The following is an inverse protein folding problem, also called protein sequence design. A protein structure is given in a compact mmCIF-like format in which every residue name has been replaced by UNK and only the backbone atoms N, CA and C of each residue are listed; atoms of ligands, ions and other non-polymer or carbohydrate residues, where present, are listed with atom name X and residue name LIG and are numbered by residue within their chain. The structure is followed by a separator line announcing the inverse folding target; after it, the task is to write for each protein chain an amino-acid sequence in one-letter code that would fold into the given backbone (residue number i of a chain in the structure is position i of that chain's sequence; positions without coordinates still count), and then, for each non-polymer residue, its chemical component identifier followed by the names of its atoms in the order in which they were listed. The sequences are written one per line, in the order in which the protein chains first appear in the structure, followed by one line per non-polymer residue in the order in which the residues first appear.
data_IF_421455863916
#
_entry.id   IF_421455863916
#
_cell.length_a   1.000
_cell.length_b   1.000
_cell.length_c   1.000
_cell.angle_alpha   90.00
_cell.angle_beta   90.00
_cell.angle_gamma   90.00
#
_symmetry.space_group_name_H-M   'P 1'
#
loop_
_entity.id
_entity.type
_entity.pdbx_description
1 polymer ?
#
# COMPACT_ATOMS: atom_id res chain seq x y z
N UNK A 1 14.88 -6.38 -10.77
CA UNK A 1 16.03 -6.78 -11.53
C UNK A 1 16.93 -7.27 -10.60
N UNK A 2 17.65 -6.43 -9.88
CA UNK A 2 18.61 -6.95 -8.81
C UNK A 2 18.63 -8.78 -8.02
N UNK A 3 17.40 -8.73 -7.84
CA UNK A 3 17.15 -10.62 -7.25
C UNK A 3 17.29 -11.42 -8.45
N UNK A 4 16.90 -11.27 -9.75
CA UNK A 4 17.01 -11.99 -10.40
C UNK A 4 18.48 -12.38 -10.98
N UNK A 5 18.93 -11.30 -11.69
CA UNK A 5 20.40 -10.85 -11.07
C UNK A 5 21.51 -11.70 -10.63
N UNK A 6 21.13 -11.28 -9.38
CA UNK A 6 21.90 -12.16 -8.33
C UNK A 6 21.55 -13.68 -8.02
N UNK A 7 20.18 -13.98 -8.41
CA UNK A 7 20.05 -15.69 -8.97
C UNK A 7 20.58 -16.50 -10.12
N UNK A 8 20.79 -15.30 -11.00
CA UNK A 8 21.47 -15.99 -11.84
C UNK A 8 19.67 -16.07 -12.91
N UNK A 9 18.63 -15.69 -13.27
CA UNK A 9 17.32 -16.28 -13.31
C UNK A 9 16.84 -14.89 -14.71
N UNK A 10 15.90 -15.36 -15.39
CA UNK A 10 15.32 -14.22 -16.51
C UNK A 10 14.38 -13.88 -15.24
N UNK A 11 14.25 -12.60 -15.20
CA UNK A 11 13.02 -11.70 -14.60
C UNK A 11 11.41 -11.87 -15.93
N UNK A 12 10.75 -12.25 -15.44
CA UNK A 12 9.62 -12.11 -15.68
C UNK A 12 8.36 -11.19 -14.54
N UNK A 13 7.83 -10.32 -15.58
CA UNK A 13 7.02 -9.07 -14.22
C UNK A 13 5.82 -9.19 -15.06
N UNK A 14 4.88 -10.02 -13.89
CA UNK A 14 3.34 -10.05 -14.12
C UNK A 14 2.67 -8.90 -13.46
N UNK A 15 1.66 -8.71 -14.00
CA UNK A 15 1.03 -7.01 -13.35
C UNK A 15 -0.94 -7.46 -13.05
N UNK A 16 -0.60 -7.82 -11.80
CA UNK A 16 -2.23 -8.16 -11.45
C UNK A 16 -2.57 -7.12 -10.39
N UNK A 17 -3.87 -7.13 -9.98
CA UNK A 17 -4.52 -6.41 -8.85
C UNK A 17 -3.82 -6.72 -7.33
N UNK A 18 -3.39 -6.07 -6.40
CA UNK A 18 -2.59 -6.25 -5.59
C UNK A 18 -3.78 -7.49 -4.52
N UNK A 19 -4.62 -7.31 -4.17
CA UNK A 19 -5.52 -8.68 -3.89
C UNK A 19 -5.26 -9.85 -4.23
N UNK A 20 -4.82 -10.33 -5.72
CA UNK A 20 -4.55 -11.32 -6.69
C UNK A 20 -2.90 -11.57 -6.70
N UNK A 21 -2.26 -10.95 -5.42
CA UNK A 21 -1.18 -11.44 -5.36
C UNK A 21 -0.29 -12.86 -4.53
N UNK A 22 -1.10 -12.07 -3.47
CA UNK A 22 -1.11 -13.52 -2.23
C UNK A 22 -1.61 -15.38 -3.09
N UNK A 23 -2.72 -15.20 -3.73
CA UNK A 23 -3.48 -15.80 -3.98
C UNK A 23 -2.16 -16.70 -5.20
N UNK A 24 -1.77 -15.82 -6.08
CA UNK A 24 -0.90 -16.30 -7.38
C UNK A 24 0.68 -16.78 -6.76
N UNK A 25 1.22 -15.95 -5.53
CA UNK A 25 2.58 -16.68 -4.89
C UNK A 25 2.25 -18.10 -4.00
N UNK A 26 0.92 -18.23 -3.27
CA UNK A 26 0.32 -19.19 -3.13
C UNK A 26 0.26 -20.47 -3.80
N UNK A 27 -0.07 -20.08 -5.42
CA UNK A 27 -0.35 -21.12 -5.91
C UNK A 27 0.25 -21.65 -6.97
N UNK A 28 1.96 -21.01 -6.88
CA UNK A 28 3.11 -20.77 -7.07
C UNK A 28 3.03 -20.34 -8.73
N UNK A 29 1.93 -19.76 -9.58
CA UNK A 29 1.44 -18.90 -10.28
C UNK A 29 2.94 -17.73 -10.46
N UNK A 30 3.75 -17.05 -9.98
CA UNK A 30 4.66 -16.41 -9.50
C UNK A 30 5.16 -16.81 -8.13
N UNK A 31 6.76 -16.60 -8.06
CA UNK A 31 7.74 -16.89 -7.17
C UNK A 31 7.77 -15.77 -6.14
N UNK A 32 7.63 -14.65 -6.90
CA UNK A 32 7.84 -13.49 -5.33
C UNK A 32 6.62 -12.59 -5.78
N UNK A 33 5.71 -12.05 -4.56
CA UNK A 33 5.00 -10.69 -4.64
C UNK A 33 6.19 -9.74 -4.15
N UNK A 34 5.98 -8.76 -4.76
CA UNK A 34 7.18 -6.73 -4.41
C UNK A 34 5.67 -6.11 -4.51
N UNK A 35 5.10 -5.67 -4.06
CA UNK A 35 4.48 -4.74 -3.76
C UNK A 35 3.92 -3.85 -3.05
N UNK A 36 5.14 -3.24 -2.10
CA UNK A 36 4.77 -2.93 -0.72
C UNK A 36 4.06 -3.94 0.53
N UNK A 37 3.93 -4.96 0.53
CA UNK A 37 3.65 -5.82 1.10
C UNK A 37 4.21 -5.27 2.71
N UNK A 38 3.23 -5.15 3.62
CA UNK A 38 3.10 -5.42 5.46
C UNK A 38 3.38 -6.25 5.53
N UNK A 39 3.83 -7.09 6.28
CA UNK A 39 4.16 -8.19 7.18
C UNK A 39 2.80 -7.94 8.57
N UNK A 40 1.68 -8.68 8.58
CA UNK A 40 0.66 -8.90 9.37
C UNK A 40 0.49 -10.42 9.95
N UNK A 41 0.10 -10.29 10.91
CA UNK A 41 0.09 -11.60 11.70
C UNK A 41 -0.90 -12.61 11.02
N UNK A 42 -2.00 -11.94 9.83
CA UNK A 42 -2.66 -13.12 9.06
C UNK A 42 -2.26 -13.54 8.20
N UNK A 43 -1.63 -12.73 7.21
CA UNK A 43 -0.56 -12.71 6.33
C UNK A 43 0.27 -13.91 6.27
N UNK A 44 0.99 -13.80 7.45
CA UNK A 44 2.27 -14.41 8.02
C UNK A 44 1.61 -16.13 8.39
N UNK A 45 0.56 -15.96 8.56
CA UNK A 45 0.08 -17.66 8.33
C UNK A 45 0.05 -18.09 7.17
N UNK A 46 -0.32 -17.36 6.00
CA UNK A 46 -0.22 -17.81 4.19
C UNK A 46 0.71 -17.60 3.57
N UNK A 47 1.76 -16.66 3.94
CA UNK A 47 2.57 -16.47 3.49
C UNK A 47 3.82 -16.77 4.05
N UNK A 48 5.31 -16.26 3.31
CA UNK A 48 6.48 -15.96 4.23
C UNK A 48 7.05 -14.85 3.53
N UNK A 49 7.69 -14.08 4.30
CA UNK A 49 8.40 -12.57 4.15
C UNK A 49 9.65 -12.56 4.58
N UNK A 50 10.52 -11.93 3.25
CA UNK A 50 11.86 -11.00 3.34
C UNK A 50 11.85 -10.34 4.89
N UNK A 51 13.56 -9.70 4.92
CA UNK A 51 13.45 -8.66 5.44
C UNK A 51 13.08 -7.45 4.91
N UNK A 52 12.87 -6.30 5.76
CA UNK A 52 12.06 -4.91 5.51
C UNK A 52 12.82 -4.38 4.18
N UNK A 53 12.30 -3.78 3.25
CA UNK A 53 13.68 -3.23 2.24
C UNK A 53 13.06 -1.55 2.08
N UNK A 54 12.30 -1.60 3.12
CA UNK A 54 11.82 0.04 3.35
C UNK A 54 10.57 0.18 4.37
N UNK A 55 11.29 1.26 5.13
CA UNK A 55 10.02 1.76 6.16
C UNK A 55 9.39 2.94 5.68
N UNK A 56 8.22 3.05 5.69
CA UNK A 56 7.43 3.85 5.26
C UNK A 56 6.27 4.85 5.96
N UNK A 57 5.94 5.87 5.83
CA UNK A 57 4.67 6.76 6.69
C UNK A 57 3.18 6.49 5.66
N UNK A 58 2.16 6.22 6.41
CA UNK A 58 0.62 6.86 5.65
C UNK A 58 0.84 7.93 5.20
N UNK A 59 -0.09 8.44 4.30
CA UNK A 59 -0.28 9.67 4.33
C UNK A 59 -1.73 9.70 3.85
N UNK A 60 -2.89 11.10 4.28
CA UNK A 60 -4.15 11.35 3.52
C UNK A 60 -3.66 11.91 2.60
N UNK A 61 -4.21 11.53 1.01
CA UNK A 61 -3.80 12.38 0.26
C UNK A 61 -5.65 12.82 -0.11
N UNK A 62 -5.82 14.43 -0.52
CA UNK A 62 -6.90 15.22 -0.29
C UNK A 62 -6.58 15.72 -1.52
N UNK A 63 -8.17 16.10 -2.06
CA UNK A 63 -8.00 17.17 -3.28
C UNK A 63 -7.64 18.93 -3.01
N UNK A 64 -6.71 19.05 -3.97
CA UNK A 64 -5.45 20.33 -3.98
C UNK A 64 -6.79 21.52 -3.33
N UNK A 65 -6.52 22.54 -1.78
CA UNK A 65 -7.05 23.58 -1.76
C UNK A 65 -8.41 22.68 -0.18
N UNK A 66 -7.53 21.28 0.08
CA UNK A 66 -8.49 20.78 0.82
C UNK A 66 -7.47 20.15 2.14
N UNK A 67 -6.24 20.58 2.51
CA UNK A 67 -5.20 20.11 3.55
C UNK A 67 -5.59 20.54 4.63
N UNK A 68 -6.52 21.44 5.15
CA UNK A 68 -7.24 21.86 6.26
C UNK A 68 -8.52 21.54 6.30
N UNK A 69 -8.80 21.41 5.60
CA UNK A 69 -10.64 20.74 5.79
C UNK A 69 -10.48 19.36 6.27
N UNK A 70 -9.88 18.81 5.85
CA UNK A 70 -9.89 17.15 6.64
C UNK A 70 -8.73 16.86 6.85
N UNK A 71 -8.34 18.05 7.84
CA UNK A 71 -6.98 17.55 9.01
C UNK A 71 -7.37 16.91 10.50
N UNK A 72 -8.76 16.37 10.61
CA UNK A 72 -8.47 15.54 12.05
C UNK A 72 -9.66 14.55 11.64
N UNK A 73 -9.84 13.75 12.51
CA UNK A 73 -10.34 12.26 12.56
C UNK A 73 -12.08 12.63 12.38
N UNK A 74 -12.21 13.94 13.06
CA UNK A 74 -13.54 14.39 13.35
C UNK A 74 -14.19 14.97 11.71
N UNK A 75 -13.17 15.89 10.71
CA UNK A 75 -13.62 16.31 9.82
C UNK A 75 -13.94 14.86 8.74
N UNK A 76 -13.81 14.11 8.94
CA UNK A 76 -13.05 12.59 8.64
C UNK A 76 -14.88 12.27 8.74
N UNK A 77 -15.17 11.91 9.56
CA UNK A 77 -16.23 11.32 10.08
C UNK A 77 -17.42 11.38 9.28
N UNK A 78 -17.96 10.74 8.71
CA UNK A 78 -19.03 10.35 7.85
C UNK A 78 -18.61 10.53 6.42
N UNK A 79 -17.53 11.07 6.09
CA UNK A 79 -16.68 11.55 5.24
C UNK A 79 -16.43 10.12 4.28
N UNK A 80 -16.31 9.72 2.97
CA UNK A 80 -15.64 8.84 2.08
C UNK A 80 -14.24 8.61 1.85
N UNK A 81 -13.45 7.97 2.54
CA UNK A 81 -12.28 7.78 2.44
C UNK A 81 -11.95 6.53 1.94
N UNK A 82 -10.98 6.40 1.14
CA UNK A 82 -10.05 5.44 -0.06
C UNK A 82 -9.36 5.37 0.42
N UNK A 83 -9.18 3.32 -0.10
CA UNK A 83 -7.76 3.09 -0.05
C UNK A 83 -7.80 1.84 -1.19
N UNK A 84 -6.92 1.50 -1.76
CA UNK A 84 -6.69 0.54 -2.59
C UNK A 84 -7.30 -1.08 -1.24
N UNK A 85 -8.13 -1.69 -2.40
CA UNK A 85 -8.46 -2.83 -2.08
C UNK A 85 -7.64 -4.18 -1.54
N UNK A 86 -8.06 -4.96 -0.17
CA UNK A 86 -6.67 -6.12 0.26
C UNK A 86 -5.41 -5.31 0.59
N UNK A 87 -5.51 -3.86 1.27
CA UNK A 87 -4.51 -3.18 1.82
C UNK A 87 -4.67 -2.85 3.55
N UNK A 88 -3.48 -2.49 3.69
CA UNK A 88 -3.23 -2.41 5.09
C UNK A 88 -4.47 -1.02 5.37
N UNK A 89 -3.82 -0.30 4.42
CA UNK A 89 -4.51 1.37 4.37
C UNK A 89 -6.53 1.04 4.55
N UNK A 90 -6.96 -0.14 3.98
CA UNK A 90 -8.08 -0.26 3.86
C UNK A 90 -8.30 -0.73 5.62
N UNK A 91 -7.52 -1.65 6.09
CA UNK A 91 -7.84 -2.26 7.80
C UNK A 91 -7.31 -0.65 8.74
N UNK A 92 -6.64 0.59 7.99
CA UNK A 92 -5.90 1.42 8.90
C UNK A 92 -6.81 2.53 8.61
N UNK A 93 -7.61 2.44 7.74
CA UNK A 93 -9.08 3.61 8.12
C UNK A 93 -10.21 3.13 8.98
N UNK A 94 -10.74 1.40 9.05
CA UNK A 94 -11.64 1.14 9.71
C UNK A 94 -11.18 0.97 11.16
N UNK A 95 -9.57 1.17 11.25
CA UNK A 95 -9.34 0.91 13.22
C UNK A 95 -9.37 2.52 12.94
N UNK A 96 -8.74 3.49 12.60
CA UNK A 96 -7.81 4.84 13.26
C UNK A 96 -9.20 5.72 12.95
N UNK A 97 -10.02 5.61 11.67
CA UNK A 97 -11.13 6.47 11.03
C UNK A 97 -12.74 5.53 11.28
N UNK A 98 -12.72 5.14 12.33
CA UNK A 98 -13.86 4.21 12.74
C UNK A 98 -15.02 4.89 12.30
N UNK A 99 -15.22 6.36 12.18
CA UNK A 99 -16.48 7.19 11.58
C UNK A 99 -16.39 7.74 10.84
N UNK A 100 -15.17 7.32 9.50
CA UNK A 100 -15.46 7.27 8.14
C UNK A 100 -16.21 6.31 7.21
N UNK A 101 -16.48 6.38 6.18
CA UNK A 101 -17.26 5.26 5.41
C UNK A 101 -15.69 4.60 4.62
N UNK A 102 -15.16 3.61 4.47
CA UNK A 102 -14.19 2.67 3.66
C UNK A 102 -15.22 2.91 2.17
N UNK A 103 -14.05 3.42 1.61
CA UNK A 103 -14.30 3.42 -0.09
C UNK A 103 -13.09 2.84 -0.88
N UNK A 104 -13.40 1.59 -1.99
CA UNK A 104 -12.25 0.60 -1.91
C UNK A 104 -11.96 0.60 -3.98
N UNK A 105 -11.09 1.11 -4.08
CA UNK A 105 -11.21 0.23 -5.62
C UNK A 105 -9.81 -0.60 -6.06
N UNK A 106 -9.55 -1.21 -6.97
CA UNK A 106 -8.49 -1.82 -7.48
C UNK A 106 -7.25 -1.34 -7.50
N UNK A 107 -7.55 -0.33 -7.81
CA UNK A 107 -5.96 0.70 -8.59
C UNK A 107 -6.18 2.36 -8.38
N UNK A 108 -4.83 2.81 -7.75
CA UNK A 108 -4.64 3.88 -7.60
C UNK A 108 -4.84 5.14 -8.27
N UNK A 109 -4.66 4.91 -9.67
CA UNK A 109 -4.81 5.91 -10.36
C UNK A 109 -6.85 6.32 -10.55
N UNK A 110 -8.07 5.33 -10.37
CA UNK A 110 -8.96 5.35 -10.22
C UNK A 110 -9.77 5.73 -9.18
N UNK A 111 -8.98 5.97 -7.43
CA UNK A 111 -9.22 6.50 -6.86
C UNK A 111 -8.46 7.81 -6.34
N UNK A 112 -7.61 7.95 -6.89
CA UNK A 112 -6.82 9.58 -7.30
C UNK A 112 -7.70 10.39 -8.18
N UNK A 113 -8.92 9.98 -9.20
CA UNK A 113 -9.13 10.41 -9.99
C UNK A 113 -10.66 10.56 -8.87
N UNK A 114 -11.02 9.80 -7.97
CA UNK A 114 -12.54 9.49 -7.36
C UNK A 114 -11.99 11.39 -6.51
N UNK A 115 -10.96 11.48 -5.93
CA UNK A 115 -10.24 12.59 -4.86
C UNK A 115 -10.68 13.61 -5.41
N UNK A 116 -10.26 13.88 -6.86
CA UNK A 116 -9.94 15.34 -7.34
C UNK A 116 -11.22 14.95 -7.97
N UNK A 117 -12.15 15.06 -8.00
CA UNK A 117 -13.86 14.78 -8.80
C UNK A 117 -14.69 14.91 -7.62
N UNK A 118 -13.85 14.79 -5.84
CA UNK A 118 -14.05 15.42 -5.07
C UNK A 118 -15.85 14.39 -4.38
N UNK A 119 -15.76 13.35 -4.98
CA UNK A 119 -16.59 11.54 -4.82
C UNK A 119 -16.13 11.32 -3.42
N UNK A 120 -14.75 11.30 -2.67
CA UNK A 120 -14.22 11.30 -1.49
C UNK A 120 -13.72 11.94 -1.53
N UNK A 121 -13.57 12.31 0.20
CA UNK A 121 -12.63 13.01 0.77
C UNK A 121 -10.97 13.16 0.83
N UNK A 122 -10.65 11.71 0.17
CA UNK A 122 -9.31 11.91 0.90
C UNK A 122 -8.97 10.18 0.11
N UNK A 123 -7.71 9.88 0.09
CA UNK A 123 -7.45 8.65 -0.13
C UNK A 123 -6.18 8.10 0.94
N UNK A 124 -6.12 7.08 1.42
CA UNK A 124 -5.12 6.97 2.19
C UNK A 124 -3.99 5.92 1.31
N UNK A 125 -2.63 6.39 1.68
CA UNK A 125 -1.57 5.73 1.16
C UNK A 125 -0.29 5.75 1.47
N UNK A 126 0.57 4.75 1.25
CA UNK A 126 1.67 5.07 1.07
C UNK A 126 2.46 6.22 0.93
N UNK A 127 3.26 6.53 1.54
CA UNK A 127 4.60 7.48 1.56
C UNK A 127 4.36 7.58 -0.16
N UNK A 128 5.46 7.12 -0.45
CA UNK A 128 5.90 6.50 -2.02
C UNK A 128 4.94 6.60 -3.23
N UNK A 129 3.47 6.09 -3.05
CA UNK A 129 2.65 6.10 -4.04
C UNK A 129 1.80 7.46 -3.63
N UNK A 130 1.91 7.57 -2.69
CA UNK A 130 1.27 9.39 -2.45
C UNK A 130 1.63 11.07 -3.13
N UNK A 131 3.23 9.92 -3.04
CA UNK A 131 4.10 11.17 -4.02
C UNK A 131 4.51 11.38 -5.35
N UNK A 132 4.19 9.88 -5.78
CA UNK A 132 3.52 9.62 -7.35
C UNK A 132 2.75 10.09 -7.29
N UNK A 133 1.49 9.75 -7.00
CA UNK A 133 -0.09 10.21 -7.30
C UNK A 133 -0.07 12.15 -7.26
N UNK A 134 0.42 12.64 -6.17
CA UNK A 134 0.48 14.35 -6.43
C UNK A 134 1.30 14.61 -7.33
N UNK A 135 2.46 13.74 -8.04
CA UNK A 135 3.48 14.58 -9.04
C UNK A 135 2.57 14.08 -10.53
N UNK A 136 2.01 13.19 -10.76
CA UNK A 136 0.97 12.91 -11.85
C UNK A 136 -0.32 13.39 -11.96
N UNK A 137 -0.50 14.25 -10.76
CA UNK A 137 -2.18 14.95 -10.53
C UNK A 137 -2.20 16.33 -11.26
N UNK A 138 -1.57 16.81 -12.01
CA UNK A 138 -1.03 18.23 -12.52
C UNK A 138 -1.73 19.39 -11.75
N UNK A 139 -1.33 18.77 -10.07
CA UNK A 139 -1.74 19.65 -9.20
C UNK A 139 -3.08 19.78 -8.64
N UNK A 140 -3.54 18.25 -8.91
CA UNK A 140 -4.93 17.94 -8.23
C UNK A 140 -5.25 17.41 -7.20
N UNK A 141 -4.15 17.32 -6.61
CA UNK A 141 -3.80 16.53 -5.35
C UNK A 141 -2.76 17.41 -4.14
N UNK A 142 -2.66 16.78 -3.08
CA UNK A 142 -1.94 17.72 -2.29
C UNK A 142 -2.31 16.60 -0.70
N UNK A 143 -1.07 16.76 -0.06
CA UNK A 143 -1.08 15.74 0.89
C UNK A 143 -1.88 16.83 2.13
N UNK A 144 -2.93 15.81 3.10
CA UNK A 144 -4.07 16.37 4.11
C UNK A 144 -2.69 16.97 5.27
N UNK A 145 -3.09 17.65 6.03
CA UNK A 145 -2.24 18.52 7.21
C UNK A 145 -2.90 17.44 8.32
N UNK A 146 -3.59 16.03 7.81
CA UNK A 146 -4.13 15.16 9.06
C UNK A 146 -2.65 14.09 8.74
N UNK A 147 -2.55 13.42 10.09
CA UNK A 147 -1.35 13.01 9.91
C UNK A 147 -1.96 11.81 11.02
N UNK A 148 -1.61 10.38 10.86
CA UNK A 148 -1.62 9.38 11.48
C UNK A 148 -0.59 9.11 12.35
N UNK A 149 -1.14 8.41 14.16
CA UNK A 149 -0.22 8.03 14.91
C UNK A 149 1.11 7.07 14.86
N UNK A 150 2.56 7.27 14.89
CA UNK A 150 3.06 6.62 14.71
C UNK A 150 3.04 4.86 15.07
N UNK A 151 2.19 5.03 16.07
CA UNK A 151 1.58 3.57 15.91
C UNK A 151 0.51 3.01 15.21
N UNK A 152 0.19 3.90 14.37
CA UNK A 152 -1.02 3.45 13.17
C UNK A 152 -0.69 3.72 12.19
N UNK A 153 0.59 4.09 12.05
CA UNK A 153 1.03 3.78 10.25
C UNK A 153 2.46 3.93 10.42
N UNK A 154 3.32 3.34 11.24
CA UNK A 154 4.78 3.28 10.54
C UNK A 154 4.68 1.29 10.59
N UNK A 155 4.89 1.27 9.36
CA UNK A 155 4.94 -0.03 8.58
C UNK A 155 5.94 -0.26 7.55
N UNK A 156 6.64 -1.50 7.38
CA UNK A 156 7.93 -1.82 6.60
C UNK A 156 7.25 -2.66 5.57
N UNK A 157 8.13 -2.49 4.29
CA UNK A 157 7.67 -3.43 3.60
C UNK A 157 8.76 -4.48 2.85
N UNK A 158 8.16 -5.68 3.20
CA UNK A 158 8.94 -6.82 2.52
C UNK A 158 8.32 -7.16 1.00
N UNK A 159 8.84 -8.66 0.63
CA UNK A 159 9.02 -9.41 -0.54
C UNK A 159 8.33 -10.45 0.25
N UNK A 160 7.71 -11.00 -0.69
CA UNK A 160 6.57 -12.34 0.14
C UNK A 160 6.71 -13.41 -1.39
N UNK A 161 6.53 -14.62 -0.63
CA UNK A 161 7.09 -15.62 -1.06
C UNK A 161 6.11 -16.92 -0.30
N UNK A 162 5.86 -18.05 -1.47
CA UNK A 162 4.75 -19.43 -0.94
C UNK A 162 5.74 -19.74 0.81
N UNK A 163 4.77 -20.02 1.37
CA UNK A 163 4.92 -20.76 2.60
C UNK A 163 6.07 -21.71 1.81
N UNK A 164 7.24 -22.30 3.22
CA UNK A 164 8.41 -23.11 2.91
C UNK A 164 9.70 -22.15 1.61
N UNK A 165 9.49 -21.33 1.25
CA UNK A 165 10.72 -20.51 0.72
C UNK A 165 11.42 -20.02 1.24
N UNK A 166 11.87 -20.40 3.16
CA UNK A 166 12.60 -19.86 3.19
C UNK A 166 14.08 -19.67 2.39
N UNK A 167 14.87 -20.79 1.73
CA UNK A 167 15.92 -20.24 0.92
C UNK A 167 16.10 -19.28 -0.14
N UNK A 168 14.71 -19.54 -1.05
CA UNK A 168 14.69 -18.20 -2.34
C UNK A 168 14.94 -17.00 -1.07
N UNK A 169 13.85 -16.91 0.15
CA UNK A 169 14.15 -15.74 0.65
C UNK A 169 15.06 -14.97 1.38
N UNK A 170 16.16 -15.99 1.84
CA UNK A 170 17.77 -15.81 1.89
C UNK A 170 18.61 -15.34 1.20
N UNK A 171 17.95 -15.66 -0.40
CA UNK A 171 18.78 -15.31 -1.36
C UNK A 171 18.27 -13.39 -1.36
N UNK A 172 16.92 -13.52 -1.72
CA UNK A 172 16.40 -12.26 -1.79
C UNK A 172 16.93 -11.09 -0.73
N UNK A 173 16.98 -11.72 0.21
CA UNK A 173 17.34 -11.25 1.36
C UNK A 173 19.11 -10.29 1.73
N UNK A 174 19.56 -11.41 1.01
CA UNK A 174 21.37 -10.97 0.82
C UNK A 174 21.31 -9.56 -0.59
N UNK A 175 19.97 -9.23 -1.15
CA UNK A 175 20.07 -8.55 -2.25
C UNK A 175 19.60 -7.18 -1.28
N UNK A 176 18.70 -7.12 -0.40
CA UNK A 176 18.02 -6.64 0.56
C UNK A 176 18.86 -5.51 1.42
N UNK A 177 20.31 -6.30 2.21
CA UNK A 177 20.96 -5.83 2.93
C UNK A 177 22.45 -5.26 2.30
#
# INVERSE_FOLDING_TARGET
QQIADHLGVELEVVDMSFDGIIPAVKSGQVDLGIAAFTKTPERAEEIDFSDLYEKSAQLLIVKAGNADLYSTKESLAGQKVGAQKGTIQSQLIQTALPDSELFELEKYPALALEVQNGNIAGLVVDQAVGESLIATSNGGLEVSNFAFTSEEASFGKAVVAAKGSEDLLAEVNTVIN
#
